data_IF_817476636794
#
_entry.id   IF_817476636794
#
_cell.length_a   1.000
_cell.length_b   1.000
_cell.length_c   1.000
_cell.angle_alpha   90.00
_cell.angle_beta   90.00
_cell.angle_gamma   90.00
#
_symmetry.space_group_name_H-M   'P 1'
#
loop_
_entity.id
_entity.type
_entity.pdbx_description
1 polymer ?
#
# COMPACT_ATOMS: atom_id res chain seq x y z
N UNK A 1 28.30 10.26 -2.33
CA UNK A 1 27.14 9.68 -3.57
C UNK A 1 27.37 10.49 -4.62
N UNK A 2 26.52 9.85 -5.64
CA UNK A 2 26.42 11.77 -7.04
C UNK A 2 25.91 12.59 -6.46
N UNK A 3 26.76 13.27 -7.17
CA UNK A 3 25.88 14.74 -6.73
C UNK A 3 25.03 15.36 -8.02
N UNK A 4 25.65 14.46 -9.14
CA UNK A 4 24.92 15.09 -10.62
C UNK A 4 24.18 13.99 -10.87
N UNK A 5 23.04 14.26 -12.20
CA UNK A 5 22.45 12.83 -12.58
C UNK A 5 23.45 12.08 -13.77
N UNK A 6 23.36 10.87 -13.28
CA UNK A 6 24.08 9.92 -14.24
C UNK A 6 23.65 9.00 -15.16
N UNK A 7 23.79 9.54 -16.30
CA UNK A 7 23.48 9.10 -17.47
C UNK A 7 23.59 8.14 -18.07
N UNK A 8 23.12 6.76 -18.48
CA UNK A 8 23.47 5.67 -18.98
C UNK A 8 22.21 5.11 -20.43
N UNK A 9 23.33 5.19 -21.32
CA UNK A 9 22.84 5.58 -22.75
C UNK A 9 21.59 6.29 -22.87
N UNK A 10 20.28 5.56 -22.85
CA UNK A 10 19.16 6.89 -22.79
C UNK A 10 18.29 6.85 -21.57
N UNK A 11 19.11 6.80 -20.60
CA UNK A 11 18.74 6.18 -18.94
C UNK A 11 19.25 7.77 -18.53
N UNK A 12 18.48 7.75 -17.46
CA UNK A 12 18.87 9.22 -16.55
C UNK A 12 18.53 8.72 -15.04
N UNK A 13 19.49 8.98 -14.28
CA UNK A 13 19.18 8.49 -12.98
C UNK A 13 19.83 10.00 -11.90
N UNK A 14 18.65 9.91 -11.53
CA UNK A 14 18.76 11.66 -10.62
C UNK A 14 19.30 10.97 -9.32
N UNK A 15 20.21 11.28 -8.77
CA UNK A 15 20.73 10.91 -7.39
C UNK A 15 20.13 11.50 -6.44
N UNK A 16 19.92 10.18 -5.60
CA UNK A 16 18.65 10.30 -4.38
C UNK A 16 19.87 10.33 -3.52
N UNK A 17 19.60 10.48 -2.26
CA UNK A 17 20.57 10.48 -0.86
C UNK A 17 20.28 8.64 -0.09
N UNK A 18 21.28 8.60 0.59
CA UNK A 18 20.99 6.95 0.65
C UNK A 18 21.00 7.65 2.21
N UNK A 19 20.29 6.30 3.23
CA UNK A 19 20.18 6.50 4.45
C UNK A 19 20.82 5.49 5.21
N UNK A 20 21.78 5.41 5.51
CA UNK A 20 23.22 4.85 5.73
C UNK A 20 24.28 4.15 4.82
N UNK A 21 24.78 3.25 5.37
CA UNK A 21 25.81 2.63 4.45
C UNK A 21 24.93 1.30 3.76
N UNK A 22 25.69 0.63 2.71
CA UNK A 22 25.64 -0.63 2.36
C UNK A 22 23.72 -0.66 1.75
N UNK A 23 23.49 -2.12 1.20
CA UNK A 23 22.20 -1.78 0.52
C UNK A 23 21.44 -1.79 0.91
N UNK A 24 21.17 -1.81 2.53
CA UNK A 24 20.21 -1.63 3.30
C UNK A 24 19.79 -0.36 3.51
N UNK A 25 20.58 0.69 3.66
CA UNK A 25 20.82 2.26 3.41
C UNK A 25 19.74 2.88 1.97
N UNK A 26 20.76 1.94 1.23
CA UNK A 26 20.31 2.40 -0.28
C UNK A 26 18.81 1.93 -0.37
N UNK A 27 18.28 0.61 -0.35
CA UNK A 27 16.77 0.77 0.21
C UNK A 27 15.89 1.56 0.38
N UNK A 28 16.31 1.69 2.11
CA UNK A 28 15.28 2.71 2.91
C UNK A 28 15.36 3.65 1.96
N UNK A 29 16.70 4.64 1.21
CA UNK A 29 16.48 6.03 0.92
C UNK A 29 15.96 5.48 -0.44
N UNK A 30 15.85 4.56 -1.06
CA UNK A 30 14.75 4.60 -2.53
C UNK A 30 13.36 4.72 -1.70
N UNK A 31 13.13 3.86 -0.28
CA UNK A 31 11.99 3.60 0.36
C UNK A 31 10.98 5.11 0.42
N UNK A 32 12.20 5.94 1.41
CA UNK A 32 12.35 7.25 1.60
C UNK A 32 11.44 8.58 0.42
N UNK A 33 12.43 8.21 -0.73
CA UNK A 33 12.22 8.86 -1.76
C UNK A 33 10.77 8.71 -2.50
N UNK A 34 10.48 6.97 -2.66
CA UNK A 34 8.90 6.96 -3.31
C UNK A 34 8.18 7.34 -2.18
N UNK A 35 8.08 7.26 -1.06
CA UNK A 35 7.26 7.89 -0.05
C UNK A 35 7.14 9.14 -0.25
N UNK A 36 8.31 9.76 -0.46
CA UNK A 36 7.86 11.33 -0.73
C UNK A 36 7.04 11.39 -2.11
N UNK A 37 7.35 11.08 -3.29
CA UNK A 37 6.63 11.22 -4.39
C UNK A 37 5.17 10.72 -4.35
N UNK A 38 4.82 9.90 -3.29
CA UNK A 38 3.93 9.50 -3.01
C UNK A 38 2.96 10.30 -2.58
N UNK A 39 3.48 10.78 -1.66
CA UNK A 39 3.28 12.05 -0.33
C UNK A 39 2.68 13.53 -1.45
N UNK A 40 3.50 13.90 -2.34
CA UNK A 40 3.50 14.99 -3.23
C UNK A 40 2.15 15.06 -4.59
N UNK A 41 2.00 13.64 -4.83
CA UNK A 41 1.03 13.09 -5.29
C UNK A 41 -0.40 13.28 -5.07
N UNK A 42 -0.66 12.60 -3.92
CA UNK A 42 -1.50 12.83 -2.28
C UNK A 42 -2.30 14.01 -2.79
N UNK A 43 -1.27 15.09 -2.31
CA UNK A 43 -1.49 16.58 -2.19
C UNK A 43 -1.80 17.04 -3.79
N UNK A 44 -1.81 16.58 -4.41
CA UNK A 44 -2.06 17.35 -5.68
C UNK A 44 -3.62 16.82 -6.50
N UNK A 45 -3.48 15.68 -5.71
CA UNK A 45 -4.95 15.07 -6.50
C UNK A 45 -6.21 15.37 -6.08
N UNK A 46 -6.57 15.89 -6.57
CA UNK A 46 -8.40 16.95 -5.97
C UNK A 46 -9.45 16.11 -6.41
N UNK A 47 -10.23 16.24 -5.08
CA UNK A 47 -11.73 15.51 -5.62
C UNK A 47 -11.87 14.07 -5.28
N UNK A 48 -12.53 13.51 -4.85
CA UNK A 48 -12.60 12.03 -4.98
C UNK A 48 -12.21 11.18 -3.72
N UNK A 49 -12.76 10.16 -3.26
CA UNK A 49 -11.88 9.49 -3.00
C UNK A 49 -10.46 8.93 -3.10
N UNK A 50 -9.54 8.65 -2.18
CA UNK A 50 -8.05 8.37 -2.50
C UNK A 50 -7.60 7.28 -1.93
N UNK A 51 -7.82 6.18 -2.41
CA UNK A 51 -7.32 4.68 -1.85
C UNK A 51 -5.68 4.72 -1.85
N UNK A 52 -4.89 4.34 -0.82
CA UNK A 52 -3.60 3.74 -0.88
C UNK A 52 -3.29 2.36 -0.16
N UNK A 53 -2.55 2.12 -0.98
CA UNK A 53 -1.98 0.32 -0.80
C UNK A 53 -1.14 0.62 0.49
N UNK A 54 -1.29 0.36 1.72
CA UNK A 54 -0.23 0.22 2.82
C UNK A 54 -1.13 1.80 3.35
N UNK A 55 0.20 2.05 4.85
CA UNK A 55 -0.83 3.04 5.88
C UNK A 55 -0.79 4.40 5.52
N UNK A 56 -1.90 5.08 5.40
CA UNK A 56 -1.72 6.49 5.44
C UNK A 56 -0.61 7.22 6.10
N UNK A 57 -0.21 8.30 4.75
CA UNK A 57 1.29 8.47 5.16
C UNK A 57 1.30 10.19 5.43
N UNK A 58 -0.27 10.78 4.48
CA UNK A 58 -0.37 12.22 3.96
C UNK A 58 -1.32 12.68 4.58
N UNK A 59 -1.87 13.66 4.67
CA UNK A 59 -2.63 14.56 5.02
C UNK A 59 -2.86 14.89 3.06
N UNK A 60 -4.10 15.03 2.75
CA UNK A 60 -4.31 16.02 1.73
C UNK A 60 -6.14 16.32 1.80
N UNK A 61 -6.69 17.11 0.95
CA UNK A 61 -7.48 17.72 1.25
C UNK A 61 -8.80 16.50 0.79
N UNK A 62 -10.13 15.94 1.12
CA UNK A 62 -10.73 15.28 0.66
C UNK A 62 -10.48 13.47 1.90
N UNK A 63 -11.16 12.90 0.97
CA UNK A 63 -11.31 11.65 1.95
C UNK A 63 -9.81 10.88 1.53
N UNK A 64 -9.68 10.03 2.41
CA UNK A 64 -8.47 9.12 2.44
C UNK A 64 -8.58 8.15 2.88
N UNK A 65 -8.99 6.15 2.16
CA UNK A 65 -8.54 5.13 3.20
C UNK A 65 -7.25 4.53 2.28
N UNK A 66 -6.28 4.00 3.30
CA UNK A 66 -5.24 3.43 3.42
C UNK A 66 -5.85 1.88 3.68
N UNK A 67 -5.32 1.08 3.02
CA UNK A 67 -5.96 -0.58 3.14
C UNK A 67 -4.07 -1.20 3.34
N UNK A 68 -4.27 -2.17 4.18
CA UNK A 68 -3.07 -2.81 5.00
C UNK A 68 -3.22 -4.31 5.02
N UNK A 69 -2.53 -5.42 4.27
CA UNK A 69 -2.40 -6.48 3.94
C UNK A 69 -1.99 -7.13 4.94
N UNK A 70 -0.41 -6.59 5.19
CA UNK A 70 0.25 -7.15 6.39
C UNK A 70 0.33 -6.77 7.97
N UNK A 71 -0.19 -7.37 8.53
CA UNK A 71 -0.02 -6.89 9.95
C UNK A 71 1.02 -7.57 10.98
N UNK A 72 2.23 -6.40 10.65
CA UNK A 72 3.30 -6.24 11.36
C UNK A 72 3.24 -6.28 12.82
N UNK A 73 2.63 -5.15 13.03
CA UNK A 73 1.96 -4.20 14.42
C UNK A 73 0.98 -4.80 14.44
N UNK A 74 0.78 -5.31 16.09
CA UNK A 74 -0.21 -5.61 16.57
C UNK A 74 -0.80 -4.32 17.43
N UNK A 75 -1.94 -4.04 17.07
CA UNK A 75 -2.83 -2.91 17.67
C UNK A 75 -4.02 -3.11 18.47
N UNK A 76 -4.26 -4.52 18.16
CA UNK A 76 -5.68 -5.16 19.55
C UNK A 76 -4.88 -5.37 20.32
N UNK A 77 -5.27 -5.54 21.96
CA UNK A 77 -4.83 -6.49 22.85
C UNK A 77 -5.72 -7.93 22.58
N UNK A 78 -4.98 -8.73 23.54
CA UNK A 78 -5.23 -10.34 22.56
C UNK A 78 -6.55 -10.75 23.09
N UNK A 79 -7.16 -9.98 23.40
CA UNK A 79 -8.33 -10.65 24.19
C UNK A 79 -9.84 -10.40 22.49
N UNK A 80 -8.95 -9.15 22.04
CA UNK A 80 -9.73 -8.66 21.00
C UNK A 80 -8.97 -8.88 19.77
N UNK A 81 -7.82 -9.44 19.89
CA UNK A 81 -7.40 -10.05 18.44
C UNK A 81 -7.99 -11.37 17.77
N UNK A 82 -8.61 -12.36 19.05
CA UNK A 82 -9.87 -13.32 19.20
C UNK A 82 -10.83 -12.81 17.91
N UNK A 83 -11.50 -11.59 17.89
CA UNK A 83 -12.25 -11.27 16.96
C UNK A 83 -12.18 -10.48 15.25
N UNK A 84 -10.74 -10.79 15.30
CA UNK A 84 -9.94 -10.80 13.72
C UNK A 84 -10.60 -12.70 13.39
N UNK A 85 -9.90 -13.27 13.95
CA UNK A 85 -10.56 -14.95 13.71
C UNK A 85 -11.54 -15.15 13.67
N UNK A 86 -12.53 -14.05 14.24
CA UNK A 86 -13.94 -14.60 14.16
C UNK A 86 -14.79 -13.89 13.41
N UNK A 87 -14.25 -12.90 12.69
CA UNK A 87 -14.76 -12.05 11.30
C UNK A 87 -15.22 -13.28 10.27
N UNK A 88 -16.01 -12.74 10.16
CA UNK A 88 -16.77 -13.45 8.70
C UNK A 88 -16.56 -12.45 7.47
N UNK A 89 -16.77 -13.52 6.43
CA UNK A 89 -16.50 -12.09 4.67
C UNK A 89 -17.96 -11.25 5.01
N UNK A 90 -17.28 -9.80 4.62
CA UNK A 90 -17.89 -9.09 4.77
C UNK A 90 -19.07 -8.02 5.74
N UNK A 91 -18.07 -8.62 6.29
CA UNK A 91 -18.06 -8.11 8.20
C UNK A 91 -16.74 -6.50 8.38
N UNK A 92 -16.99 -5.84 9.50
CA UNK A 92 -15.56 -5.11 9.97
C UNK A 92 -16.03 -5.11 11.44
N UNK A 93 -14.62 -4.96 12.20
CA UNK A 93 -14.80 -4.39 13.54
C UNK A 93 -15.04 -3.05 13.91
N UNK A 94 -15.21 -2.89 15.30
CA UNK A 94 -15.69 -1.35 15.28
C UNK A 94 -14.19 -0.56 15.14
N UNK A 95 -14.06 0.57 14.77
CA UNK A 95 -13.17 1.51 14.90
C UNK A 95 -12.35 1.83 16.24
N UNK A 96 -11.07 1.68 16.36
CA UNK A 96 -10.30 1.84 16.96
C UNK A 96 -8.97 3.43 16.56
N UNK A 97 -8.65 3.75 17.44
CA UNK A 97 -8.00 4.83 17.40
C UNK A 97 -6.36 4.16 17.34
N UNK A 98 -5.40 4.85 16.24
CA UNK A 98 -4.03 4.86 16.19
C UNK A 98 -3.37 5.86 16.17
N UNK A 99 -2.44 6.04 16.88
CA UNK A 99 -1.27 7.36 16.82
C UNK A 99 -0.57 6.82 16.12
N UNK A 100 0.22 7.55 15.33
CA UNK A 100 1.20 7.50 14.54
C UNK A 100 2.00 8.62 13.88
N UNK A 101 3.36 8.66 14.48
CA UNK A 101 4.10 10.07 13.87
C UNK A 101 3.68 11.19 14.20
N UNK A 102 2.80 10.82 15.13
CA UNK A 102 1.74 12.31 14.50
C UNK A 102 0.51 12.58 14.73
N UNK A 103 -0.07 11.85 13.43
CA UNK A 103 -1.30 11.55 13.22
C UNK A 103 -2.33 10.71 14.29
N UNK A 104 -3.42 11.19 14.26
CA UNK A 104 -4.58 10.27 14.89
C UNK A 104 -5.57 9.72 13.79
N UNK A 105 -5.65 8.27 13.57
CA UNK A 105 -6.06 7.51 12.58
C UNK A 105 -7.25 6.95 13.49
N UNK A 106 -8.55 6.53 12.87
CA UNK A 106 -9.55 5.40 13.07
C UNK A 106 -8.98 4.64 11.82
N UNK A 107 -8.71 3.22 12.38
CA UNK A 107 -8.53 2.26 12.19
C UNK A 107 -9.55 0.79 12.63
N UNK A 108 -10.12 0.24 11.46
CA UNK A 108 -10.95 -1.14 11.61
C UNK A 108 -9.92 -2.14 10.78
N UNK A 109 -10.86 -3.52 11.09
CA UNK A 109 -10.10 -4.95 10.06
C UNK A 109 -11.90 -4.83 9.27
N UNK A 110 -10.93 -5.54 8.37
CA UNK A 110 -12.74 -5.94 7.24
C UNK A 110 -11.88 -7.66 6.74
N UNK A 111 -13.14 -8.30 6.50
CA UNK A 111 -12.48 -9.55 5.74
C UNK A 111 -13.19 -9.60 4.47
N UNK A 112 -12.17 -9.50 3.77
CA UNK A 112 -13.20 -9.91 2.26
C UNK A 112 -13.80 -10.84 1.61
N UNK A 113 -14.41 -11.43 1.24
CA UNK A 113 -15.03 -12.40 0.35
C UNK A 113 -13.83 -12.94 -0.44
N UNK A 114 -13.62 -14.34 -0.31
CA UNK A 114 -12.50 -15.03 -0.99
C UNK A 114 -13.47 -16.20 -1.58
N UNK A 115 -13.54 -16.63 -2.98
CA UNK A 115 -14.38 -17.50 -3.74
C UNK A 115 -13.50 -18.48 -4.35
N UNK A 116 -13.26 -19.77 -4.51
CA UNK A 116 -14.67 -20.44 -3.37
C UNK A 116 -14.81 -20.33 -2.22
N UNK A 117 -15.29 -20.52 -1.53
CA UNK A 117 -15.68 -20.34 0.12
C UNK A 117 -15.38 -21.79 0.37
N UNK A 118 -14.11 -21.70 1.52
CA UNK A 118 -13.35 -22.83 1.64
C UNK A 118 -13.13 -22.79 3.18
N UNK A 119 -12.15 -23.71 3.48
CA UNK A 119 -11.25 -23.28 4.68
C UNK A 119 -9.95 -22.58 4.16
N UNK A 120 -10.06 -21.74 4.81
CA UNK A 120 -9.16 -20.53 4.87
C UNK A 120 -7.86 -20.26 6.13
N UNK A 121 -6.53 -19.88 5.93
CA UNK A 121 -5.79 -19.39 6.36
C UNK A 121 -6.48 -18.34 7.37
N UNK A 122 -6.29 -18.17 8.75
CA UNK A 122 -6.94 -16.93 9.19
C UNK A 122 -6.42 -15.54 8.51
N UNK A 123 -5.39 -15.69 8.04
CA UNK A 123 -5.27 -14.38 7.65
C UNK A 123 -5.75 -13.62 6.68
N UNK A 124 -6.26 -15.13 5.91
CA UNK A 124 -6.38 -14.68 4.50
C UNK A 124 -8.01 -14.01 4.11
N UNK A 125 -7.79 -12.51 3.30
CA UNK A 125 -9.03 -11.36 2.94
C UNK A 125 -8.68 -10.54 4.19
N UNK A 126 -8.02 -10.58 5.42
CA UNK A 126 -8.32 -9.76 6.71
C UNK A 126 -7.33 -8.57 5.88
N UNK A 127 -8.05 -7.24 6.25
CA UNK A 127 -7.87 -6.23 5.69
C UNK A 127 -7.80 -4.98 6.77
N UNK A 128 -6.60 -4.25 7.26
CA UNK A 128 -6.49 -3.57 8.51
C UNK A 128 -7.16 -2.00 7.25
N UNK A 129 -7.74 -1.42 7.42
CA UNK A 129 -8.12 -0.03 6.98
C UNK A 129 -7.79 0.79 7.89
N UNK A 130 -7.58 2.18 7.66
CA UNK A 130 -7.58 3.30 8.50
C UNK A 130 -7.89 4.58 7.33
N UNK A 131 -8.24 5.68 8.11
CA UNK A 131 -8.12 6.83 7.91
C UNK A 131 -7.88 7.98 8.81
N UNK A 132 -7.62 8.95 8.47
CA UNK A 132 -7.48 10.24 9.70
C UNK A 132 -8.71 10.43 10.69
N UNK A 133 -8.04 10.65 11.64
CA UNK A 133 -9.43 10.71 12.36
C UNK A 133 -9.85 11.92 12.56
N UNK A 134 -10.94 12.45 11.93
CA UNK A 134 -11.24 13.75 11.50
C UNK A 134 -12.63 13.52 10.12
N UNK A 135 -13.66 14.35 10.67
CA UNK A 135 -14.59 13.85 9.62
C UNK A 135 -15.28 12.78 10.24
N UNK A 136 -16.58 12.42 8.98
CA UNK A 136 -16.85 11.35 9.27
C UNK A 136 -16.34 9.65 8.65
N UNK A 137 -15.04 9.38 9.43
CA UNK A 137 -14.93 8.13 9.46
C UNK A 137 -15.40 7.07 9.58
N UNK A 138 -17.06 7.46 10.34
CA UNK A 138 -18.13 6.12 9.98
C UNK A 138 -18.38 5.77 8.84
N UNK A 139 -18.79 6.92 7.98
CA UNK A 139 -19.34 6.92 6.48
C UNK A 139 -18.43 6.15 5.92
N UNK A 140 -16.81 6.64 6.14
CA UNK A 140 -15.72 5.92 5.45
C UNK A 140 -15.28 4.23 5.60
N UNK A 141 -15.34 4.05 6.90
CA UNK A 141 -15.63 2.96 7.08
C UNK A 141 -17.35 1.74 6.89
N UNK A 142 -18.05 2.59 6.44
CA UNK A 142 -19.24 1.61 5.73
C UNK A 142 -18.74 1.69 4.45
N UNK A 143 -18.51 2.41 4.00
CA UNK A 143 -18.15 2.49 2.64
C UNK A 143 -16.93 1.37 1.90
N UNK A 144 -16.00 1.20 3.04
CA UNK A 144 -15.19 0.36 3.05
C UNK A 144 -15.65 -1.01 2.75
N UNK A 145 -16.38 -1.33 3.37
CA UNK A 145 -17.17 -2.67 3.36
C UNK A 145 -17.52 -2.56 2.35
N UNK A 146 -18.55 -1.64 1.66
CA UNK A 146 -19.39 -2.57 0.05
C UNK A 146 -17.76 -2.08 -0.82
N UNK A 147 -17.07 -1.12 -0.84
CA UNK A 147 -16.41 -1.09 -1.80
C UNK A 147 -15.31 -1.79 -1.75
N UNK A 148 -14.22 -2.25 -0.70
CA UNK A 148 -13.15 -3.33 -1.18
C UNK A 148 -13.94 -4.65 -1.53
N UNK A 149 -14.72 -5.26 -1.38
CA UNK A 149 -14.99 -6.67 -1.87
C UNK A 149 -15.66 -6.63 -3.33
N UNK A 150 -16.05 -5.19 -3.76
CA UNK A 150 -16.44 -5.08 -5.24
C UNK A 150 -14.83 -4.97 -6.05
N UNK A 151 -13.90 -4.49 -5.38
CA UNK A 151 -12.51 -4.16 -5.87
C UNK A 151 -11.57 -5.52 -5.55
N UNK A 152 -12.12 -6.30 -4.83
CA UNK A 152 -11.31 -7.21 -4.46
C UNK A 152 -10.47 -8.17 -5.71
N UNK A 153 -9.38 -8.56 -6.37
CA UNK A 153 -9.32 -9.69 -7.31
C UNK A 153 -9.58 -10.93 -6.51
N UNK A 154 -9.74 -11.76 -7.89
CA UNK A 154 -10.52 -13.11 -7.97
C UNK A 154 -8.92 -14.74 -7.97
N UNK A 155 -8.66 -15.17 -7.05
CA UNK A 155 -7.27 -15.89 -6.81
C UNK A 155 -7.54 -16.62 -8.55
N UNK A 156 -8.50 -16.59 -9.47
CA UNK A 156 -7.74 -17.14 -10.81
C UNK A 156 -7.56 -16.13 -11.54
N UNK A 157 -6.94 -15.05 -11.28
CA UNK A 157 -6.59 -14.17 -12.01
C UNK A 157 -5.24 -13.11 -11.14
N UNK A 158 -5.51 -13.77 -9.76
CA UNK A 158 -4.38 -13.03 -9.30
C UNK A 158 -3.86 -13.95 -7.79
N UNK A 159 -2.90 -14.28 -7.30
CA UNK A 159 -2.25 -15.22 -6.87
C UNK A 159 -2.09 -14.51 -5.27
N UNK A 160 -1.80 -13.28 -5.31
CA UNK A 160 -2.38 -12.56 -4.47
C UNK A 160 -3.99 -11.90 -3.90
N UNK A 161 -4.65 -12.41 -4.39
CA UNK A 161 -6.14 -12.76 -3.97
C UNK A 161 -6.79 -13.11 -2.98
N UNK A 162 -7.38 -12.34 -2.41
CA UNK A 162 -8.68 -11.40 -2.31
C UNK A 162 -7.95 -9.68 -2.25
N UNK A 163 -6.89 -9.78 -1.69
CA UNK A 163 -6.31 -8.84 -0.85
C UNK A 163 -6.05 -7.42 -1.82
N UNK A 164 -5.03 -8.00 -2.98
CA UNK A 164 -4.77 -6.96 -4.19
C UNK A 164 -5.74 -6.74 -4.93
N UNK A 165 -6.20 -5.17 -4.58
CA UNK A 165 -6.86 -4.59 -5.36
C UNK A 165 -7.47 -4.28 -6.88
N UNK A 166 -8.13 -5.07 -7.36
CA UNK A 166 -7.91 -4.50 -9.17
C UNK A 166 -7.62 -3.47 -9.50
N UNK A 167 -7.84 -2.26 -9.09
CA UNK A 167 -7.63 -0.88 -9.77
C UNK A 167 -6.10 -1.04 -9.13
N UNK A 168 -5.90 -1.12 -8.28
CA UNK A 168 -4.20 -1.67 -7.56
C UNK A 168 -3.44 -2.44 -8.35
N UNK A 169 -3.78 -3.56 -8.77
CA UNK A 169 -2.92 -4.21 -9.77
C UNK A 169 -2.81 -3.86 -11.04
N UNK A 170 -3.94 -2.94 -11.32
CA UNK A 170 -3.81 -2.26 -12.62
C UNK A 170 -2.87 -1.52 -12.95
N UNK A 171 -2.96 -0.09 -11.91
CA UNK A 171 -1.88 0.33 -11.87
C UNK A 171 -0.47 0.23 -11.60
N UNK A 172 -0.15 -0.98 -10.95
CA UNK A 172 1.43 -1.32 -10.78
C UNK A 172 1.37 -1.99 -12.30
N UNK A 173 0.69 -2.76 -12.74
CA UNK A 173 0.81 -3.38 -14.60
C UNK A 173 1.61 -2.38 -15.22
N UNK A 174 0.85 -1.16 -15.21
CA UNK A 174 1.23 -0.11 -15.87
C UNK A 174 2.33 1.35 -15.53
N UNK A 175 2.44 0.98 -13.88
CA UNK A 175 3.74 1.60 -13.97
C UNK A 175 4.85 0.53 -14.15
N UNK A 176 4.99 -0.51 -14.00
CA UNK A 176 5.91 -1.70 -14.31
C UNK A 176 6.07 -1.76 -15.90
N UNK A 177 5.02 -1.51 -16.81
CA UNK A 177 4.80 -1.37 -18.18
C UNK A 177 6.05 0.31 -18.16
N UNK A 178 5.86 1.10 -17.70
CA UNK A 178 6.14 2.26 -17.70
C UNK A 178 7.96 2.17 -17.38
N UNK A 179 8.32 1.44 -16.71
CA UNK A 179 10.01 1.27 -16.44
C UNK A 179 10.47 0.48 -17.12
N UNK A 180 9.85 -0.02 -18.20
CA UNK A 180 10.85 -1.11 -19.00
C UNK A 180 11.19 -2.29 -19.02
N UNK A 181 11.97 -2.70 -19.85
CA UNK A 181 12.55 -4.13 -19.90
C UNK A 181 13.81 -4.47 -18.53
N UNK A 182 13.84 -5.26 -17.46
CA UNK A 182 14.91 -4.73 -16.45
C UNK A 182 15.86 -5.40 -16.92
N UNK A 183 15.78 -6.30 -18.22
CA UNK A 183 17.06 -6.78 -18.55
C UNK A 183 17.77 -6.14 -19.95
N UNK A 184 16.97 -5.63 -20.38
CA UNK A 184 17.95 -4.44 -21.43
C UNK A 184 18.04 -3.21 -20.00
N UNK A 185 17.86 -2.83 -19.41
CA UNK A 185 18.10 -2.00 -18.49
C UNK A 185 19.39 -2.34 -17.77
N UNK A 186 19.33 -3.53 -17.16
CA UNK A 186 20.95 -4.18 -16.65
C UNK A 186 21.63 -4.65 -17.54
N UNK A 187 21.34 -4.93 -18.94
CA UNK A 187 22.58 -4.93 -19.95
C UNK A 187 23.19 -3.53 -20.12
N UNK A 188 22.74 -2.62 -20.09
CA UNK A 188 22.96 -1.16 -20.64
C UNK A 188 23.89 -0.91 -19.36
N UNK A 189 23.61 -0.96 -18.02
CA UNK A 189 24.17 -0.88 -16.53
C UNK A 189 25.39 -2.35 -17.15
N UNK A 190 25.29 -3.01 -17.51
CA UNK A 190 26.66 -3.64 -17.53
C UNK A 190 27.45 -3.54 -18.38
N UNK A 191 27.24 -3.01 -19.43
CA UNK A 191 27.80 -2.29 -20.44
C UNK A 191 28.80 -1.23 -20.05
N UNK A 192 27.83 -0.31 -19.70
CA UNK A 192 28.40 1.05 -18.70
C UNK A 192 29.46 0.91 -17.80
N UNK A 193 29.01 -0.05 -17.19
CA UNK A 193 30.37 -0.48 -15.78
C UNK A 193 31.64 -1.22 -16.40
N UNK A 194 31.54 -1.67 -17.76
CA UNK A 194 32.70 -2.68 -18.51
C UNK A 194 32.46 -3.71 -18.12
N UNK A 195 31.67 -4.58 -17.60
CA UNK A 195 31.04 -5.81 -17.47
C UNK A 195 29.99 -6.67 -18.68
#
# INVERSE_FOLDING_TARGET
GLEKPLAVGELAYEPVSAVGEGLEGLQEGLRQARAGLERELAKALVGGLLVVDGPVRAVREGPVLGYIKTHWARYLPKEEEALLRALAPGERTPAFRVRRKGMELASWYLRLPLPPEGVRPPESGLLRVETLLQGDFGTLADLSLSLFPALASHPVKDPRAPQNLLPVGGLERELARRMGSREVVARMLARHLGR
#
